data_IF_975212140730
#
_entry.id   IF_975212140730
#
_cell.length_a   1.000
_cell.length_b   1.000
_cell.length_c   1.000
_cell.angle_alpha   90.00
_cell.angle_beta   90.00
_cell.angle_gamma   90.00
#
_symmetry.space_group_name_H-M   'P 1'
#
loop_
_entity.id
_entity.type
_entity.pdbx_description
1 polymer ?
#
# COMPACT_ATOMS: atom_id res chain seq x y z
N UNK A 1 -5.29 -87.66 -23.37
CA UNK A 1 -4.66 -86.56 -23.18
C UNK A 1 -4.62 -86.27 -21.53
N UNK A 2 -3.56 -86.16 -21.02
CA UNK A 2 -3.09 -85.46 -19.64
C UNK A 2 -3.00 -84.32 -19.73
N UNK A 3 -4.12 -83.16 -19.96
CA UNK A 3 -3.42 -82.05 -19.89
C UNK A 3 -2.81 -81.18 -18.39
N UNK A 4 -1.80 -80.74 -18.29
CA UNK A 4 -0.58 -80.68 -17.40
C UNK A 4 -1.24 -79.68 -15.82
N UNK A 5 -0.92 -80.28 -15.29
CA UNK A 5 -1.92 -79.61 -14.15
C UNK A 5 -1.11 -77.78 -13.56
N UNK A 6 0.37 -77.85 -14.01
CA UNK A 6 0.99 -76.88 -14.44
C UNK A 6 0.35 -75.59 -14.66
N UNK A 7 0.00 -76.00 -16.21
CA UNK A 7 -0.74 -75.36 -17.22
C UNK A 7 -2.13 -74.59 -16.36
N UNK A 8 -2.91 -75.31 -15.80
CA UNK A 8 -4.11 -74.68 -15.58
C UNK A 8 -4.29 -73.85 -14.31
N UNK A 9 -3.19 -73.23 -13.77
CA UNK A 9 -2.38 -72.84 -12.82
C UNK A 9 -1.57 -71.48 -13.27
N UNK A 10 -0.97 -71.68 -14.40
CA UNK A 10 -0.29 -70.52 -15.12
C UNK A 10 -1.34 -69.78 -15.97
N UNK A 11 -2.17 -69.79 -16.15
CA UNK A 11 -3.30 -68.86 -16.94
C UNK A 11 -3.83 -68.00 -15.88
N UNK A 12 -4.55 -68.64 -14.90
CA UNK A 12 -4.65 -67.46 -13.68
C UNK A 12 -3.50 -66.52 -13.06
N UNK A 13 -2.26 -67.28 -13.05
CA UNK A 13 -1.66 -66.38 -12.54
C UNK A 13 -0.69 -65.36 -13.20
N UNK A 14 -0.81 -65.31 -14.67
CA UNK A 14 -0.29 -64.63 -15.97
C UNK A 14 -1.66 -63.75 -16.47
N UNK A 15 -3.11 -63.72 -16.07
CA UNK A 15 -3.88 -63.14 -15.77
C UNK A 15 -4.11 -62.01 -14.92
N UNK A 16 -4.05 -62.60 -13.57
CA UNK A 16 -3.53 -61.93 -12.10
C UNK A 16 -2.37 -60.89 -12.38
N UNK A 17 -1.18 -61.06 -12.91
CA UNK A 17 0.09 -60.47 -12.94
C UNK A 17 -0.24 -59.64 -14.73
N UNK A 18 -1.13 -59.48 -15.24
CA UNK A 18 -1.63 -59.31 -16.10
C UNK A 18 -2.77 -58.07 -15.76
N UNK A 19 -3.95 -58.49 -15.04
CA UNK A 19 -4.48 -57.72 -13.99
C UNK A 19 -4.31 -56.42 -13.68
N UNK A 20 -3.05 -57.05 -12.89
CA UNK A 20 -2.19 -56.62 -11.58
C UNK A 20 -1.55 -55.01 -12.43
N UNK A 21 -0.77 -55.19 -13.68
CA UNK A 21 -0.42 -54.57 -14.46
C UNK A 21 -0.99 -53.60 -14.67
N UNK A 22 -2.21 -53.61 -15.27
CA UNK A 22 -3.30 -52.66 -15.73
C UNK A 22 -4.06 -52.05 -14.80
N UNK A 23 -4.15 -52.49 -13.64
CA UNK A 23 -4.60 -51.75 -12.63
C UNK A 23 -3.74 -50.08 -11.87
N UNK A 24 -2.53 -51.10 -11.80
CA UNK A 24 -1.41 -50.57 -11.23
C UNK A 24 -0.70 -49.11 -12.80
N UNK A 25 -0.94 -49.37 -13.87
CA UNK A 25 -0.10 -48.51 -14.70
C UNK A 25 -0.65 -47.27 -14.57
N UNK A 26 -1.90 -46.76 -14.09
CA UNK A 26 -2.40 -45.30 -14.10
C UNK A 26 -1.83 -44.73 -13.24
N UNK A 27 -1.80 -45.52 -11.90
CA UNK A 27 -0.69 -45.11 -10.42
C UNK A 27 0.48 -45.22 -10.71
N UNK A 28 1.57 -46.08 -11.45
CA UNK A 28 2.75 -45.94 -11.83
C UNK A 28 3.07 -44.62 -12.86
N UNK A 29 1.75 -44.59 -13.66
CA UNK A 29 2.19 -43.45 -14.77
C UNK A 29 2.15 -41.95 -14.22
N UNK A 30 1.02 -41.92 -13.30
CA UNK A 30 0.48 -40.68 -12.42
C UNK A 30 1.84 -40.63 -11.43
N UNK A 31 2.32 -41.32 -10.81
CA UNK A 31 3.89 -41.30 -9.81
C UNK A 31 4.96 -40.73 -10.91
N UNK A 32 5.15 -41.60 -12.07
CA UNK A 32 6.16 -41.38 -12.59
C UNK A 32 6.11 -39.49 -13.13
N UNK A 33 4.97 -38.64 -13.54
CA UNK A 33 4.87 -37.87 -13.67
C UNK A 33 5.23 -36.53 -12.79
N UNK A 34 4.46 -37.14 -11.66
CA UNK A 34 4.41 -36.22 -10.28
C UNK A 34 6.30 -36.27 -9.81
N UNK A 35 6.31 -37.18 -9.66
CA UNK A 35 8.12 -37.13 -9.50
C UNK A 35 8.92 -36.67 -10.70
N UNK A 36 8.83 -36.91 -11.65
CA UNK A 36 9.24 -35.80 -12.86
C UNK A 36 9.08 -34.51 -12.92
N UNK A 37 7.90 -33.82 -12.65
CA UNK A 37 7.95 -32.58 -12.06
C UNK A 37 8.78 -32.21 -10.89
N UNK A 38 8.64 -32.95 -9.74
CA UNK A 38 9.31 -32.73 -8.70
C UNK A 38 10.79 -32.38 -9.06
N UNK A 39 11.21 -33.24 -9.50
CA UNK A 39 12.66 -33.12 -10.06
C UNK A 39 12.86 -32.48 -11.35
N UNK A 40 12.28 -32.06 -12.20
CA UNK A 40 12.38 -30.86 -13.12
C UNK A 40 13.02 -29.72 -12.82
N UNK A 41 13.57 -29.54 -13.90
CA UNK A 41 14.74 -28.38 -13.86
C UNK A 41 14.30 -27.10 -14.57
N UNK A 42 14.51 -25.76 -15.00
CA UNK A 42 14.21 -24.60 -15.57
C UNK A 42 13.56 -24.80 -16.87
N UNK A 43 14.08 -25.65 -17.43
CA UNK A 43 14.04 -25.64 -18.96
C UNK A 43 12.55 -26.85 -19.43
N UNK A 44 13.01 -27.94 -18.49
CA UNK A 44 12.11 -29.13 -18.47
C UNK A 44 10.57 -28.84 -17.21
N UNK A 45 10.59 -27.97 -16.53
CA UNK A 45 9.32 -27.91 -16.07
C UNK A 45 8.23 -27.13 -16.48
N UNK A 46 7.99 -27.00 -17.71
CA UNK A 46 6.71 -26.87 -18.46
C UNK A 46 5.88 -27.81 -19.24
N UNK A 47 7.06 -28.48 -19.52
CA UNK A 47 6.29 -29.77 -20.58
C UNK A 47 6.08 -31.11 -19.22
N UNK A 48 6.80 -31.24 -18.08
CA UNK A 48 6.04 -31.72 -16.84
C UNK A 48 5.13 -31.05 -16.62
N UNK A 49 4.86 -30.00 -16.34
CA UNK A 49 3.76 -29.23 -15.45
C UNK A 49 2.51 -29.91 -16.40
N UNK A 50 2.45 -29.42 -17.76
CA UNK A 50 1.74 -30.13 -18.67
C UNK A 50 1.05 -30.84 -18.61
N UNK A 51 2.39 -32.06 -18.53
CA UNK A 51 2.25 -33.89 -18.48
C UNK A 51 1.44 -34.12 -17.36
N UNK A 52 1.91 -33.03 -15.95
CA UNK A 52 1.22 -33.68 -14.82
C UNK A 52 -0.66 -33.11 -14.80
N UNK A 53 -0.75 -31.65 -15.27
CA UNK A 53 -2.06 -31.14 -15.95
C UNK A 53 -3.07 -31.95 -16.04
N UNK A 54 -2.68 -32.78 -17.01
CA UNK A 54 -3.60 -33.50 -17.91
C UNK A 54 -4.43 -35.33 -16.69
N UNK A 55 -3.61 -35.39 -15.99
CA UNK A 55 -4.25 -36.30 -14.93
C UNK A 55 -5.32 -35.62 -14.39
N UNK A 56 -5.85 -34.10 -14.21
CA UNK A 56 -6.43 -33.78 -13.34
C UNK A 56 -6.52 -33.65 -12.01
N UNK A 57 -8.41 -34.08 -11.61
CA UNK A 57 -8.11 -34.20 -10.24
C UNK A 57 -7.38 -35.13 -9.40
N UNK A 58 -6.62 -35.76 -10.13
CA UNK A 58 -5.80 -37.25 -9.09
C UNK A 58 -4.47 -36.27 -8.38
N UNK A 59 -4.38 -35.38 -9.35
CA UNK A 59 -2.47 -34.56 -9.27
C UNK A 59 -2.92 -33.47 -8.25
N UNK A 60 -4.19 -32.89 -7.88
CA UNK A 60 -4.15 -31.55 -7.14
C UNK A 60 -3.39 -31.97 -5.52
N UNK A 61 -4.09 -33.20 -5.04
CA UNK A 61 -3.11 -33.00 -3.82
C UNK A 61 -2.21 -33.66 -3.76
N UNK A 62 -1.42 -34.16 -4.35
CA UNK A 62 -0.28 -34.49 -4.62
C UNK A 62 0.61 -33.21 -4.71
N UNK A 63 0.20 -32.09 -5.99
CA UNK A 63 0.99 -30.88 -5.93
C UNK A 63 1.26 -29.99 -4.88
N UNK A 64 -0.17 -30.08 -3.88
CA UNK A 64 -0.17 -29.40 -2.83
C UNK A 64 0.38 -29.62 -1.52
N UNK A 65 0.91 -31.04 -1.95
CA UNK A 65 1.74 -31.65 -0.78
C UNK A 65 3.27 -31.28 -1.16
N UNK A 66 3.50 -31.12 -2.80
CA UNK A 66 4.96 -30.82 -3.12
C UNK A 66 5.08 -28.62 -2.90
N UNK A 67 4.17 -28.43 -2.46
CA UNK A 67 4.94 -26.68 -2.15
C UNK A 67 5.05 -26.72 -1.09
N UNK A 68 5.48 -27.55 -0.17
CA UNK A 68 6.42 -27.47 1.38
C UNK A 68 7.81 -28.17 0.88
N UNK A 69 8.15 -28.83 -0.55
CA UNK A 69 8.97 -28.99 -0.99
C UNK A 69 10.34 -28.55 -1.46
N UNK A 70 12.03 -28.61 -1.66
CA UNK A 70 12.74 -27.47 -1.58
C UNK A 70 12.28 -27.02 -3.15
N UNK A 71 12.04 -28.04 -4.40
CA UNK A 71 11.48 -27.29 -5.67
C UNK A 71 10.00 -27.01 -5.51
N UNK A 72 9.48 -26.60 -4.81
CA UNK A 72 8.32 -26.24 -4.77
C UNK A 72 7.61 -25.53 -5.60
N UNK A 73 8.17 -24.55 -5.91
CA UNK A 73 7.97 -23.99 -7.76
C UNK A 73 7.63 -25.07 -8.70
N UNK A 74 7.72 -26.25 -8.88
CA UNK A 74 7.64 -27.20 -9.73
C UNK A 74 6.28 -26.96 -9.75
N UNK A 75 5.46 -27.28 -8.43
CA UNK A 75 4.36 -27.96 -7.79
C UNK A 75 3.16 -26.72 -7.91
N UNK A 76 3.95 -25.07 -7.88
CA UNK A 76 3.03 -24.10 -8.00
C UNK A 76 2.92 -24.30 -9.93
N UNK A 77 4.17 -24.51 -10.91
CA UNK A 77 3.91 -24.89 -12.37
C UNK A 77 2.84 -25.57 -12.64
N UNK A 78 2.97 -27.08 -11.60
CA UNK A 78 2.38 -27.91 -12.03
C UNK A 78 0.51 -27.33 -11.51
N UNK A 79 0.34 -26.57 -10.69
CA UNK A 79 -0.61 -26.12 -10.48
C UNK A 79 -1.22 -24.93 -11.18
N UNK A 80 -0.71 -24.06 -11.38
CA UNK A 80 -0.92 -23.21 -12.76
C UNK A 80 -1.71 -23.78 -14.00
N UNK A 81 -0.53 -25.02 -14.55
CA UNK A 81 -1.25 -25.69 -16.12
C UNK A 81 -2.14 -26.21 -15.72
N UNK A 82 -2.99 -26.70 -14.29
CA UNK A 82 -4.08 -27.19 -14.46
C UNK A 82 -5.03 -26.24 -14.61
N UNK A 83 -5.30 -24.76 -15.03
CA UNK A 83 -5.94 -23.96 -14.92
C UNK A 83 -6.79 -24.21 -16.77
N UNK A 84 -5.70 -25.02 -17.30
CA UNK A 84 -6.21 -25.35 -18.63
C UNK A 84 -7.29 -26.27 -19.14
N UNK A 85 -7.23 -27.10 -17.95
CA UNK A 85 -7.86 -28.05 -17.92
C UNK A 85 -9.06 -28.38 -16.57
N UNK A 86 -8.98 -27.40 -15.24
CA UNK A 86 -10.08 -27.73 -14.50
C UNK A 86 -10.06 -25.77 -14.19
N UNK A 87 -11.60 -25.74 -13.60
CA UNK A 87 -12.10 -24.48 -13.05
C UNK A 87 -11.42 -23.42 -11.78
N UNK A 88 -10.96 -22.54 -12.42
CA UNK A 88 -9.99 -21.56 -11.29
C UNK A 88 -10.77 -22.12 -9.95
N UNK A 89 -11.95 -21.48 -9.87
CA UNK A 89 -12.73 -22.15 -8.75
C UNK A 89 -12.50 -22.96 -7.51
N UNK A 90 -12.52 -24.09 -8.38
CA UNK A 90 -12.32 -25.64 -8.18
C UNK A 90 -10.78 -26.12 -7.45
N UNK A 91 -9.69 -25.51 -8.21
CA UNK A 91 -8.55 -24.85 -8.03
C UNK A 91 -8.40 -24.24 -6.66
N UNK A 92 -8.69 -23.20 -6.57
CA UNK A 92 -8.91 -22.02 -5.16
C UNK A 92 -9.56 -22.71 -4.04
N UNK A 93 -10.71 -23.28 -4.46
CA UNK A 93 -11.47 -23.68 -3.12
C UNK A 93 -10.20 -25.26 -2.32
N UNK A 94 -9.39 -25.85 -3.26
CA UNK A 94 -8.61 -26.85 -2.89
C UNK A 94 -7.69 -26.13 -1.90
N UNK A 95 -6.99 -25.25 -2.55
CA UNK A 95 -5.78 -24.63 -2.11
C UNK A 95 -6.52 -23.70 -0.77
N UNK A 96 -6.97 -22.80 -0.56
CA UNK A 96 -7.99 -22.58 0.69
C UNK A 96 -8.21 -23.37 1.73
N UNK A 97 -8.86 -24.71 1.48
CA UNK A 97 -8.76 -25.72 2.29
C UNK A 97 -7.47 -26.46 3.41
N UNK A 98 -6.74 -26.51 2.54
CA UNK A 98 -5.39 -27.08 2.73
C UNK A 98 -4.28 -26.10 3.05
N UNK A 99 -4.53 -24.47 2.87
CA UNK A 99 -3.70 -23.82 3.24
C UNK A 99 -3.12 -23.73 4.81
N UNK A 100 -4.20 -24.08 5.59
CA UNK A 100 -3.63 -24.52 7.37
C UNK A 100 -2.35 -25.10 7.38
N UNK A 101 -2.53 -26.48 6.69
CA UNK A 101 -1.46 -27.32 7.08
C UNK A 101 -0.04 -27.56 5.91
N UNK A 102 0.14 -26.22 5.04
CA UNK A 102 1.25 -25.84 4.56
C UNK A 102 1.65 -25.69 5.38
N UNK A 103 2.98 -25.55 5.21
CA UNK A 103 4.69 -25.03 5.72
C UNK A 103 4.43 -23.83 5.04
N UNK A 104 5.35 -22.77 6.06
CA UNK A 104 5.58 -21.08 5.90
C UNK A 104 5.65 -21.14 4.21
N UNK A 105 6.64 -21.54 3.82
CA UNK A 105 6.78 -21.73 2.22
C UNK A 105 5.54 -22.11 1.29
N UNK A 106 5.25 -22.97 1.60
CA UNK A 106 4.41 -23.22 1.08
C UNK A 106 2.70 -22.13 0.98
N UNK A 107 2.68 -21.78 2.50
CA UNK A 107 1.63 -21.09 2.65
C UNK A 107 2.00 -19.56 1.83
N UNK A 108 3.49 -19.20 1.58
CA UNK A 108 3.77 -18.02 0.79
C UNK A 108 3.36 -18.13 -0.67
N UNK A 109 3.98 -19.55 -1.07
CA UNK A 109 3.64 -20.14 -2.63
C UNK A 109 2.08 -19.99 -2.93
N UNK A 110 1.24 -20.25 -2.11
CA UNK A 110 -0.35 -20.70 -2.65
C UNK A 110 -0.97 -18.92 -2.43
N UNK A 111 -0.50 -18.01 -1.56
CA UNK A 111 -0.51 -16.23 -1.62
C UNK A 111 -0.30 -15.59 -2.96
N UNK A 112 0.76 -16.03 -3.53
CA UNK A 112 1.32 -15.48 -4.47
C UNK A 112 0.79 -16.31 -5.85
N UNK A 113 0.67 -17.33 -5.98
CA UNK A 113 -0.14 -18.35 -6.72
C UNK A 113 -1.52 -18.01 -6.71
N UNK A 114 -2.37 -17.80 -5.91
CA UNK A 114 -3.41 -16.80 -5.96
C UNK A 114 -3.87 -15.69 -6.09
N UNK A 115 -3.45 -14.63 -6.16
CA UNK A 115 -2.85 -13.35 -6.19
C UNK A 115 -2.81 -13.15 -7.71
N UNK A 116 -1.64 -13.54 -8.21
CA UNK A 116 -1.75 -13.88 -9.81
C UNK A 116 -3.05 -14.24 -10.30
N UNK A 117 -3.92 -15.39 -10.15
CA UNK A 117 -4.52 -16.01 -10.91
C UNK A 117 -5.80 -14.97 -10.62
N UNK A 118 -6.16 -14.11 -9.60
CA UNK A 118 -6.95 -13.23 -9.22
C UNK A 118 -6.93 -11.91 -10.16
N UNK A 119 -5.89 -11.47 -10.22
CA UNK A 119 -5.23 -10.56 -11.55
C UNK A 119 -5.36 -10.72 -12.57
N UNK A 120 -5.70 -12.19 -13.18
CA UNK A 120 -5.48 -12.69 -14.56
C UNK A 120 -6.94 -12.70 -14.70
N UNK A 121 -8.07 -13.21 -14.07
CA UNK A 121 -9.08 -13.86 -14.25
C UNK A 121 -9.89 -13.21 -13.56
N UNK A 122 -11.57 -13.60 -14.17
CA UNK A 122 -12.80 -12.89 -13.58
C UNK A 122 -13.89 -13.73 -13.46
N UNK A 123 -13.24 -14.79 -13.38
CA UNK A 123 -13.85 -16.16 -12.32
C UNK A 123 -14.52 -16.28 -11.08
N UNK A 124 -15.70 -16.04 -10.75
CA UNK A 124 -16.34 -14.98 -9.63
C UNK A 124 -15.74 -16.43 -8.46
N UNK A 125 -15.89 -17.33 -9.04
CA UNK A 125 -15.55 -18.79 -7.85
C UNK A 125 -14.21 -18.91 -7.44
N UNK A 126 -13.51 -18.49 -8.07
CA UNK A 126 -12.02 -17.66 -7.83
C UNK A 126 -12.04 -16.78 -6.62
N UNK A 127 -12.35 -15.58 -6.78
CA UNK A 127 -12.20 -14.43 -6.37
C UNK A 127 -13.16 -14.64 -4.92
N UNK A 128 -14.11 -15.55 -4.67
CA UNK A 128 -14.82 -15.60 -3.20
C UNK A 128 -14.08 -16.91 -2.87
N UNK A 129 -13.25 -17.69 -3.33
CA UNK A 129 -12.26 -18.90 -2.34
C UNK A 129 -11.04 -17.96 -1.73
N UNK A 130 -10.38 -17.01 -3.02
CA UNK A 130 -9.67 -16.01 -2.81
C UNK A 130 -10.05 -15.49 -1.36
N UNK A 131 -10.95 -14.55 -1.34
CA UNK A 131 -11.44 -13.68 -0.29
C UNK A 131 -11.69 -14.34 1.10
N UNK A 132 -12.17 -16.09 1.09
CA UNK A 132 -12.19 -16.61 2.17
C UNK A 132 -10.90 -16.87 2.55
N UNK A 133 -9.75 -16.77 1.76
CA UNK A 133 -8.49 -17.23 2.43
C UNK A 133 -7.71 -16.07 3.12
N UNK A 134 -8.12 -14.83 2.56
CA UNK A 134 -7.83 -13.57 2.85
C UNK A 134 -8.28 -13.34 4.22
N UNK A 135 -10.16 -14.01 4.42
CA UNK A 135 -10.33 -13.84 5.74
C UNK A 135 -10.17 -15.05 6.87
N UNK A 136 -9.16 -15.93 6.62
CA UNK A 136 -8.59 -16.86 7.26
C UNK A 136 -7.19 -16.62 8.01
N UNK A 137 -6.56 -15.71 6.96
CA UNK A 137 -5.33 -14.53 7.63
C UNK A 137 -5.55 -14.45 8.56
N UNK A 138 -5.13 -14.76 9.63
CA UNK A 138 -4.57 -14.58 10.96
C UNK A 138 -3.24 -13.27 10.99
N UNK A 139 -3.21 -12.80 12.20
CA UNK A 139 -2.35 -11.70 12.82
C UNK A 139 -0.43 -12.33 12.60
N UNK A 140 -0.70 -13.66 11.66
CA UNK A 140 0.88 -14.10 11.19
C UNK A 140 1.11 -14.27 10.08
N UNK A 141 0.90 -13.77 8.84
CA UNK A 141 0.39 -13.70 7.52
C UNK A 141 2.25 -14.54 7.42
N UNK A 142 2.50 -15.14 6.68
CA UNK A 142 3.86 -15.88 6.71
C UNK A 142 5.00 -14.74 5.78
N UNK A 143 4.05 -13.79 4.75
CA UNK A 143 4.42 -12.95 4.65
C UNK A 143 4.04 -11.88 4.00
N UNK A 144 3.82 -10.49 5.05
CA UNK A 144 2.85 -9.18 4.59
C UNK A 144 3.03 -9.02 3.35
N UNK A 145 4.16 -8.79 2.63
CA UNK A 145 4.15 -8.42 1.64
C UNK A 145 2.92 -9.30 0.32
N UNK A 146 3.39 -10.66 0.37
CA UNK A 146 2.21 -11.44 -0.59
C UNK A 146 0.49 -11.00 0.23
N UNK A 147 0.75 -11.27 1.28
CA UNK A 147 -0.74 -10.86 2.14
C UNK A 147 -1.32 -9.60 1.62
N UNK A 148 -0.22 -8.49 1.51
CA UNK A 148 -0.64 -7.14 1.02
C UNK A 148 -1.09 -7.40 -0.86
N UNK A 149 -0.49 -8.35 -1.18
CA UNK A 149 -0.58 -8.76 -2.56
C UNK A 149 -1.86 -9.30 -2.82
N UNK A 150 -2.40 -10.30 -2.31
CA UNK A 150 -3.53 -10.95 -2.09
C UNK A 150 -4.60 -10.17 -1.82
N UNK A 151 -4.70 -9.29 -0.79
CA UNK A 151 -5.65 -8.45 -0.68
C UNK A 151 -5.92 -7.18 -1.10
N UNK A 152 -5.26 -7.09 -2.31
CA UNK A 152 -4.89 -6.17 -3.48
C UNK A 152 -5.77 -6.30 -4.27
N UNK A 153 -5.46 -7.98 -4.64
CA UNK A 153 -6.10 -8.78 -6.08
C UNK A 153 -7.57 -8.69 -5.42
N UNK A 154 -7.97 -9.17 -4.41
CA UNK A 154 -9.21 -9.56 -3.75
C UNK A 154 -10.15 -8.12 -3.84
N UNK A 155 -9.51 -6.93 -3.47
CA UNK A 155 -10.02 -6.07 -2.90
C UNK A 155 -10.96 -5.11 -4.58
N UNK A 156 -9.87 -5.70 -5.87
CA UNK A 156 -10.75 -5.17 -7.34
C UNK A 156 -12.05 -5.50 -7.42
N UNK A 157 -12.59 -6.23 -6.69
CA UNK A 157 -14.08 -7.36 -7.04
C UNK A 157 -15.10 -6.53 -5.45
N UNK A 158 -15.79 -7.01 -5.89
CA UNK A 158 -17.32 -7.08 -4.97
C UNK A 158 -17.01 -7.71 -3.53
N UNK A 159 -17.42 -7.23 -2.38
CA UNK A 159 -16.93 -7.45 -1.37
C UNK A 159 -17.80 -7.59 -0.33
N UNK A 160 -17.71 -8.33 0.83
CA UNK A 160 -17.81 -8.72 2.05
C UNK A 160 -17.06 -7.85 3.51
N UNK A 161 -18.16 -7.47 3.94
CA UNK A 161 -17.42 -6.86 5.34
C UNK A 161 -16.07 -7.16 5.88
N UNK A 162 -16.14 -8.61 6.17
CA UNK A 162 -14.95 -9.21 6.71
C UNK A 162 -13.75 -9.08 5.72
N UNK A 163 -13.77 -9.00 4.55
CA UNK A 163 -12.78 -9.22 3.66
C UNK A 163 -12.15 -7.62 3.96
N UNK A 164 -12.86 -6.24 3.69
CA UNK A 164 -12.73 -5.22 3.95
C UNK A 164 -12.07 -4.81 5.07
N UNK A 165 -12.59 -5.52 6.48
CA UNK A 165 -11.78 -5.17 8.01
C UNK A 165 -10.58 -6.25 7.43
N UNK A 166 -10.46 -7.21 7.03
CA UNK A 166 -8.96 -7.95 7.22
C UNK A 166 -7.75 -6.87 6.01
N UNK A 167 -8.40 -6.38 4.82
CA UNK A 167 -7.73 -6.11 4.08
C UNK A 167 -7.03 -4.59 4.73
N UNK A 168 -8.07 -4.05 5.52
CA UNK A 168 -7.49 -2.48 6.47
C UNK A 168 -6.61 -2.86 6.99
N UNK A 169 -6.55 -4.23 8.34
CA UNK A 169 -5.75 -4.59 9.18
C UNK A 169 -4.11 -4.79 8.19
N UNK A 170 -4.36 -5.66 7.11
CA UNK A 170 -3.22 -5.60 6.02
C UNK A 170 -2.05 -4.63 5.88
N UNK A 171 -3.23 -3.78 5.04
CA UNK A 171 -2.96 -1.93 4.94
C UNK A 171 -2.20 -1.65 5.88
N UNK A 172 -3.20 -1.79 7.24
CA UNK A 172 -2.44 -0.79 8.36
C UNK A 172 -0.80 -1.22 8.69
N UNK A 173 -0.24 -2.64 8.66
CA UNK A 173 0.18 -3.43 9.19
C UNK A 173 1.22 -3.09 7.71
N UNK A 174 1.47 -3.02 6.84
CA UNK A 174 2.00 -3.01 5.67
C UNK A 174 2.58 -1.26 5.80
N UNK A 175 2.30 -0.70 5.98
CA UNK A 175 2.11 0.91 6.07
C UNK A 175 3.59 1.20 6.98
N UNK A 176 3.25 0.33 8.24
CA UNK A 176 4.63 0.28 9.36
C UNK A 176 5.66 -0.80 9.04
N UNK A 177 5.53 -1.13 7.70
CA UNK A 177 6.81 -2.47 7.86
C UNK A 177 8.07 -1.53 7.26
N UNK A 178 8.98 -2.06 7.46
CA UNK A 178 10.26 -2.15 7.19
C UNK A 178 10.99 -2.23 5.95
N UNK A 179 10.14 -2.73 5.07
CA UNK A 179 10.10 -3.05 3.72
C UNK A 179 9.16 -1.62 2.95
N UNK A 180 10.16 -1.20 2.34
CA UNK A 180 9.88 0.10 1.62
C UNK A 180 8.79 -0.22 0.14
N UNK A 181 9.19 -1.40 -0.28
CA UNK A 181 8.22 -2.00 -1.09
C UNK A 181 7.17 -2.73 -0.51
N UNK A 182 6.78 -3.16 0.76
CA UNK A 182 5.60 -3.06 1.19
C UNK A 182 4.93 -2.25 1.50
N UNK A 183 5.59 -1.04 2.30
CA UNK A 183 4.42 -0.08 2.24
C UNK A 183 4.05 0.88 1.42
N UNK A 184 4.90 0.61 0.08
CA UNK A 184 4.26 1.33 -1.18
C UNK A 184 3.22 0.38 -1.86
N UNK A 185 3.11 -1.17 -1.56
CA UNK A 185 2.11 -1.98 -1.94
C UNK A 185 0.86 -1.68 -0.94
N UNK A 186 1.16 -1.25 0.49
CA UNK A 186 0.39 -0.74 1.03
C UNK A 186 -0.61 0.38 1.17
N UNK A 187 0.25 1.36 0.86
CA UNK A 187 -0.09 2.60 0.10
C UNK A 187 -1.12 2.64 -1.34
N UNK A 188 -0.99 1.44 -2.04
CA UNK A 188 -2.18 1.20 -3.46
C UNK A 188 -3.22 0.93 -2.81
N UNK A 189 -2.78 -0.20 -2.16
CA UNK A 189 -3.73 -1.15 -1.44
C UNK A 189 -5.21 0.08 -0.44
N UNK A 190 -4.53 1.10 -0.38
CA UNK A 190 -5.01 2.31 1.01
C UNK A 190 -6.34 2.94 -0.08
N UNK A 191 -6.02 2.45 -1.46
CA UNK A 191 -7.20 3.22 -2.17
C UNK A 191 -8.07 2.87 -3.10
N UNK A 192 -8.45 1.31 -2.22
CA UNK A 192 -9.27 0.64 -1.93
C UNK A 192 -10.48 1.26 -1.27
N UNK A 193 -11.47 1.54 -2.16
CA UNK A 193 -12.86 1.75 -1.44
C UNK A 193 -13.25 1.30 -0.27
N UNK A 194 -13.48 2.42 1.03
CA UNK A 194 -14.26 1.49 2.12
C UNK A 194 -12.80 0.89 3.06
N UNK A 195 -11.36 1.67 2.82
CA UNK A 195 -10.45 1.48 3.92
C UNK A 195 -9.85 2.61 4.75
N UNK A 196 -10.40 3.57 4.72
CA UNK A 196 -10.57 5.27 5.08
C UNK A 196 -9.53 5.02 5.62
N UNK A 197 -7.95 4.96 4.88
CA UNK A 197 -6.74 5.22 5.25
C UNK A 197 -5.70 6.09 4.93
N UNK A 198 -6.27 7.39 4.47
CA UNK A 198 -5.85 8.58 3.61
C UNK A 198 -5.08 9.35 4.85
N UNK A 199 -5.50 9.15 5.87
CA UNK A 199 -4.77 9.83 7.17
C UNK A 199 -3.49 9.50 8.01
N UNK A 200 -3.37 7.91 8.03
CA UNK A 200 -2.01 7.09 7.53
C UNK A 200 -1.14 7.01 6.67
N UNK A 201 -1.72 7.36 5.69
CA UNK A 201 -0.93 7.65 4.48
C UNK A 201 -0.39 8.88 4.37
N UNK A 202 -0.83 9.75 4.13
CA UNK A 202 -0.37 11.50 4.53
C UNK A 202 1.37 11.31 5.73
N UNK A 203 1.21 10.30 6.70
CA UNK A 203 2.07 10.15 7.63
C UNK A 203 3.22 9.80 7.17
N UNK A 204 3.49 9.02 5.46
CA UNK A 204 4.24 8.33 4.76
C UNK A 204 4.96 9.86 3.86
N UNK A 205 4.57 10.85 3.94
CA UNK A 205 5.35 12.01 2.78
C UNK A 205 6.28 12.32 3.79
N UNK A 206 6.71 11.78 4.87
CA UNK A 206 7.80 12.50 5.57
C UNK A 206 8.83 10.71 5.64
N UNK A 207 8.63 9.88 4.93
CA UNK A 207 8.70 8.49 4.60
C UNK A 207 10.44 8.54 4.67
N UNK A 208 11.19 7.89 5.39
CA UNK A 208 13.15 7.90 4.70
C UNK A 208 13.54 7.71 3.29
N UNK A 209 12.18 6.14 2.45
CA UNK A 209 12.32 6.09 1.18
C UNK A 209 11.85 7.25 -0.19
N UNK A 210 12.36 7.41 -0.37
CA UNK A 210 11.78 8.53 -1.46
C UNK A 210 10.37 7.89 -2.15
N UNK A 211 10.44 6.53 -2.71
CA UNK A 211 9.81 5.98 -3.76
C UNK A 211 8.53 5.72 -2.55
N UNK A 212 8.42 5.51 -1.30
CA UNK A 212 7.29 5.71 -0.15
C UNK A 212 6.60 7.14 -0.50
N UNK A 213 7.55 8.23 -0.17
CA UNK A 213 6.90 9.69 -0.72
C UNK A 213 6.05 9.59 -1.68
N UNK A 214 6.95 9.40 -2.87
CA UNK A 214 5.81 9.38 -4.23
C UNK A 214 4.90 8.65 -4.05
N UNK A 215 4.79 7.39 -3.42
CA UNK A 215 3.52 6.50 -3.66
C UNK A 215 2.21 7.42 -2.31
N UNK A 216 2.82 7.99 -1.15
CA UNK A 216 1.97 8.92 -0.35
C UNK A 216 1.44 9.69 -1.60
N UNK A 217 2.75 10.62 -1.87
CA UNK A 217 1.97 11.93 -2.66
C UNK A 217 1.01 11.31 -4.03
N UNK A 218 1.24 10.39 -4.70
CA UNK A 218 -0.03 9.82 -5.50
C UNK A 218 -1.03 9.30 -4.78
N UNK A 219 -1.78 8.74 -3.70
CA UNK A 219 -2.43 8.36 -3.28
C UNK A 219 -3.00 9.72 -2.56
N UNK A 220 -2.48 10.80 -1.81
CA UNK A 220 -3.13 11.77 -1.23
C UNK A 220 -3.50 12.56 -2.02
N UNK A 221 -2.74 13.12 -3.13
CA UNK A 221 -2.76 14.11 -4.00
C UNK A 221 -3.97 14.39 -3.97
N UNK A 222 -5.39 13.71 -4.72
CA UNK A 222 -6.26 14.16 -5.14
C UNK A 222 -7.52 14.02 -3.54
N UNK A 223 -6.69 13.58 -2.65
CA UNK A 223 -7.81 13.36 -1.57
C UNK A 223 -7.90 15.11 -1.22
N UNK A 224 -8.88 16.01 -1.27
CA UNK A 224 -8.50 17.14 -0.86
C UNK A 224 -9.44 17.52 0.65
N UNK A 225 -10.43 16.21 0.78
CA UNK A 225 -11.06 16.24 1.86
C UNK A 225 -10.61 15.37 3.10
N UNK A 226 -9.71 14.49 2.73
CA UNK A 226 -9.29 14.07 3.89
C UNK A 226 -7.66 14.38 4.44
N UNK A 227 -7.07 14.76 3.48
CA UNK A 227 -5.72 15.27 3.55
C UNK A 227 -5.51 17.23 2.74
N UNK A 228 -5.14 17.96 3.95
CA UNK A 228 -5.10 19.53 3.78
C UNK A 228 -3.68 19.54 2.64
N UNK A 229 -3.84 20.70 1.97
CA UNK A 229 -2.66 21.14 1.31
C UNK A 229 -1.37 21.48 1.82
N UNK A 230 -1.53 21.89 3.38
CA UNK A 230 -1.01 22.29 4.22
C UNK A 230 0.07 20.83 4.36
N UNK A 231 -0.35 20.14 5.06
CA UNK A 231 0.41 18.71 4.59
C UNK A 231 1.31 18.56 3.59
N UNK A 232 0.97 18.79 2.47
CA UNK A 232 1.76 18.57 0.94
C UNK A 232 2.52 19.72 1.07
N UNK A 233 2.66 20.88 1.70
CA UNK A 233 3.43 22.23 1.31
C UNK A 233 5.05 21.96 1.80
N UNK A 234 5.52 20.92 2.63
CA UNK A 234 6.85 20.53 3.01
C UNK A 234 7.43 19.90 1.85
N UNK A 235 6.60 18.53 1.44
CA UNK A 235 7.07 18.03 0.02
C UNK A 235 7.64 19.45 -0.65
N UNK A 236 7.22 20.25 -1.30
CA UNK A 236 7.55 21.03 -2.38
C UNK A 236 9.50 21.80 -2.03
N UNK A 237 9.84 21.24 -0.65
CA UNK A 237 11.50 21.24 -0.35
C UNK A 237 12.04 19.30 -0.05
N UNK A 238 11.02 18.67 -0.41
CA UNK A 238 12.02 17.23 -1.02
C UNK A 238 13.32 17.38 -1.30
N UNK A 239 14.37 16.12 -0.80
CA UNK A 239 15.44 16.00 -1.75
C UNK A 239 15.29 15.57 -3.00
N UNK A 240 14.14 14.57 -3.60
CA UNK A 240 13.75 14.12 -4.10
C UNK A 240 13.34 15.18 -5.26
N UNK A 241 13.64 14.91 -6.51
CA UNK A 241 12.73 16.04 -7.60
C UNK A 241 11.68 15.40 -8.26
N UNK A 242 11.21 14.20 -7.77
CA UNK A 242 10.13 13.68 -8.42
C UNK A 242 8.97 13.88 -6.99
N UNK A 243 9.05 13.83 -5.78
CA UNK A 243 8.60 13.98 -4.61
C UNK A 243 8.22 15.44 -4.51
N UNK A 244 8.89 16.53 -5.32
CA UNK A 244 8.86 18.04 -5.54
C UNK A 244 7.72 18.52 -6.96
N UNK A 245 7.87 17.69 -7.98
CA UNK A 245 7.29 17.61 -8.73
C UNK A 245 5.62 17.16 -8.78
N UNK A 246 5.32 16.44 -7.83
CA UNK A 246 4.40 15.76 -7.56
C UNK A 246 3.29 16.69 -6.82
N UNK A 247 4.01 17.03 -5.73
CA UNK A 247 3.71 17.73 -5.01
C UNK A 247 3.24 19.11 -5.63
N UNK A 248 3.80 19.32 -6.28
CA UNK A 248 3.39 20.85 -6.63
C UNK A 248 2.43 20.98 -7.83
N UNK A 249 2.34 19.41 -8.33
CA UNK A 249 1.60 19.24 -9.21
C UNK A 249 0.02 18.45 -8.90
N UNK A 250 -0.23 18.10 -7.12
CA UNK A 250 -0.75 17.90 -6.78
C UNK A 250 -1.72 19.36 -6.28
N UNK A 251 -0.88 20.24 -5.65
CA UNK A 251 -1.50 21.63 -5.45
C UNK A 251 -2.33 22.02 -6.31
N UNK A 252 -1.47 22.29 -7.55
CA UNK A 252 -2.12 22.89 -8.70
C UNK A 252 -3.35 22.14 -9.05
N UNK A 253 -3.22 20.88 -8.91
CA UNK A 253 -4.54 19.88 -9.25
C UNK A 253 -5.57 20.30 -8.57
N UNK A 254 -5.60 20.76 -7.36
CA UNK A 254 -6.35 20.68 -6.23
C UNK A 254 -6.94 22.26 -6.44
N UNK A 255 -6.63 23.42 -6.86
CA UNK A 255 -6.96 24.55 -7.66
C UNK A 255 -5.89 25.91 -7.15
N UNK A 256 -4.97 25.23 -6.35
CA UNK A 256 -3.75 26.26 -6.05
C UNK A 256 -3.38 26.80 -7.72
N UNK A 257 -3.36 28.30 -7.01
CA UNK A 257 -2.46 28.60 -8.34
C UNK A 257 -1.22 28.99 -8.02
N UNK A 258 -0.58 29.24 -8.98
CA UNK A 258 1.10 29.23 -9.30
C UNK A 258 1.53 30.58 -8.14
N UNK A 259 1.05 31.33 -8.08
CA UNK A 259 1.73 32.18 -6.60
C UNK A 259 1.44 31.57 -5.19
N UNK A 260 0.50 31.16 -5.09
CA UNK A 260 -0.06 30.24 -4.29
C UNK A 260 0.61 29.33 -3.62
N UNK A 261 0.78 28.85 -4.76
CA UNK A 261 2.33 27.40 -4.21
C UNK A 261 3.43 28.12 -3.65
N UNK A 262 3.94 29.10 -4.32
CA UNK A 262 5.41 29.73 -4.30
C UNK A 262 4.88 30.40 -2.74
N UNK A 263 3.81 30.91 -2.54
CA UNK A 263 3.81 31.45 -1.09
C UNK A 263 3.96 30.49 -0.26
N UNK A 264 3.10 29.27 -0.32
CA UNK A 264 3.19 28.22 0.30
C UNK A 264 4.37 27.15 0.47
N UNK A 265 5.08 27.22 -0.57
CA UNK A 265 6.69 27.31 -0.28
C UNK A 265 7.33 28.01 0.40
N UNK A 266 7.47 29.42 0.02
CA UNK A 266 7.93 30.07 0.76
C UNK A 266 7.71 30.18 2.64
N UNK A 267 6.64 29.71 3.17
CA UNK A 267 6.13 29.93 4.49
C UNK A 267 6.30 28.41 4.89
N UNK A 268 6.86 27.68 4.51
CA UNK A 268 7.27 26.28 4.50
C UNK A 268 8.85 26.20 4.60
N UNK A 269 9.36 26.95 4.51
CA UNK A 269 11.13 27.12 3.73
C UNK A 269 11.78 26.03 5.22
N UNK A 270 12.69 25.32 4.50
CA UNK A 270 13.37 24.93 6.06
C UNK A 270 14.56 25.97 6.80
N UNK A 271 14.79 26.56 5.79
CA UNK A 271 15.79 28.10 6.55
C UNK A 271 14.48 29.03 6.70
N UNK A 272 14.48 30.18 7.70
CA UNK A 272 13.27 30.57 8.45
C UNK A 272 13.73 32.30 7.82
N UNK A 273 14.82 32.58 7.18
CA UNK A 273 15.28 34.11 6.87
C UNK A 273 14.40 33.99 5.56
N UNK A 274 14.55 32.70 4.68
CA UNK A 274 13.47 32.72 3.01
C UNK A 274 11.85 32.77 3.77
N UNK A 275 11.79 32.06 5.05
CA UNK A 275 10.13 32.24 5.10
C UNK A 275 10.16 33.68 5.68
N UNK A 276 10.59 34.65 5.76
CA UNK A 276 10.62 36.18 6.09
C UNK A 276 10.27 36.55 4.45
N UNK A 277 10.36 36.06 3.51
CA UNK A 277 9.91 36.60 2.43
C UNK A 277 8.42 36.81 1.93
N UNK A 278 7.98 35.91 2.66
CA UNK A 278 5.95 35.81 2.32
C UNK A 278 5.94 37.32 2.80
N UNK A 279 6.19 38.02 3.81
CA UNK A 279 5.87 39.12 4.12
C UNK A 279 6.15 40.39 2.73
N UNK A 280 7.02 40.22 1.79
CA UNK A 280 7.52 41.03 0.63
C UNK A 280 6.47 40.52 -0.72
N UNK A 281 6.20 39.12 -0.25
CA UNK A 281 5.28 38.91 -1.57
C UNK A 281 3.30 38.54 -1.34
N UNK A 282 2.98 38.58 0.46
CA UNK A 282 1.75 38.67 0.17
C UNK A 282 1.41 39.81 -0.09
N UNK A 283 1.63 41.16 -0.30
CA UNK A 283 1.01 41.80 -0.73
C UNK A 283 0.53 41.83 -2.19
N UNK A 284 1.31 41.06 -2.82
CA UNK A 284 1.43 40.61 -4.34
C UNK A 284 0.27 39.88 -4.77
N UNK A 285 -0.35 39.06 -4.39
CA UNK A 285 -1.54 37.81 -3.79
C UNK A 285 -2.64 38.75 -3.22
N UNK A 286 -4.04 39.36 -4.21
CA UNK A 286 -4.55 39.88 -3.29
C UNK A 286 -5.78 39.70 -3.36
N UNK A 287 -5.84 38.30 -3.23
CA UNK A 287 -7.38 37.28 -2.97
C UNK A 287 -6.82 36.75 -1.86
N UNK A 288 -5.62 36.29 -1.43
CA UNK A 288 -5.47 36.25 0.27
C UNK A 288 -5.30 37.02 1.30
N UNK A 289 -5.86 36.50 2.06
CA UNK A 289 -6.64 37.13 3.45
C UNK A 289 -5.02 37.32 4.37
N UNK A 290 -4.72 38.77 4.22
CA UNK A 290 -3.34 38.96 5.16
C UNK A 290 -3.29 38.40 7.03
N UNK A 291 -4.64 38.70 7.23
CA UNK A 291 -4.71 38.11 8.34
C UNK A 291 -4.63 37.23 8.89
N UNK A 292 -4.67 35.72 8.17
CA UNK A 292 -4.46 34.43 8.41
C UNK A 292 -3.03 34.48 7.90
N UNK A 293 -2.22 34.89 7.17
CA UNK A 293 -1.00 34.47 6.92
C UNK A 293 -0.10 35.27 8.00
N UNK A 294 -0.42 36.54 8.52
CA UNK A 294 -0.05 37.17 9.69
C UNK A 294 0.10 36.22 10.99
N UNK A 295 -0.86 36.00 11.22
CA UNK A 295 -1.44 34.82 12.26
C UNK A 295 -0.45 33.71 12.21
N UNK A 296 -0.43 33.31 10.67
CA UNK A 296 0.51 31.76 11.03
C UNK A 296 2.03 32.05 11.21
N UNK A 297 2.53 33.23 10.53
CA UNK A 297 3.61 33.52 11.20
C UNK A 297 4.40 33.91 12.53
N UNK A 298 3.15 34.61 12.84
CA UNK A 298 3.38 34.71 14.37
C UNK A 298 3.18 33.50 15.04
N UNK A 299 3.02 32.17 14.32
CA UNK A 299 3.17 31.36 15.24
C UNK A 299 4.91 30.12 15.26
N UNK A 300 5.49 30.73 14.17
CA UNK A 300 6.41 30.31 13.56
C UNK A 300 7.54 30.25 14.48
N UNK A 301 8.53 28.97 14.44
CA UNK A 301 9.30 28.54 15.33
C UNK A 301 10.65 29.31 15.54
N UNK A 302 11.02 30.26 14.45
CA UNK A 302 11.73 31.04 14.74
C UNK A 302 11.01 32.20 15.00
N UNK A 303 12.03 32.70 16.30
CA UNK A 303 11.65 34.12 16.88
C UNK A 303 11.88 35.22 16.05
N UNK A 304 12.87 35.30 14.71
CA UNK A 304 12.80 36.12 13.62
C UNK A 304 11.55 35.89 13.30
N UNK A 305 11.01 35.36 12.79
CA UNK A 305 9.98 35.28 12.15
C UNK A 305 8.85 36.19 12.33
N UNK A 306 8.49 35.42 14.30
CA UNK A 306 7.48 35.88 14.76
C UNK A 306 7.92 37.61 15.17
N UNK A 307 8.66 37.85 15.03
CA UNK A 307 9.35 39.42 15.29
C UNK A 307 8.61 40.72 14.53
N UNK A 308 9.09 40.16 12.87
CA UNK A 308 8.73 40.27 11.75
C UNK A 308 6.92 40.53 11.58
N UNK A 309 6.75 39.12 11.88
CA UNK A 309 4.80 39.28 11.84
C UNK A 309 4.33 40.36 13.22
N UNK A 310 4.93 40.21 13.78
CA UNK A 310 4.65 41.40 14.94
C UNK A 310 4.61 43.12 14.45
N UNK A 311 5.52 43.08 13.88
CA UNK A 311 5.81 44.42 12.80
C UNK A 311 5.16 44.43 11.93
N UNK A 312 4.79 43.37 11.38
CA UNK A 312 3.89 43.75 10.14
C UNK A 312 2.11 44.07 10.67
N UNK A 313 1.86 43.50 11.80
CA UNK A 313 0.63 43.29 12.38
C UNK A 313 0.43 44.79 13.02
N UNK A 314 1.45 45.81 13.57
CA UNK A 314 1.48 46.88 14.00
C UNK A 314 1.88 47.96 12.79
N UNK A 315 2.21 47.75 11.54
CA UNK A 315 2.14 48.41 10.22
C UNK A 315 1.10 48.62 9.57
N UNK A 316 0.20 47.42 9.71
CA UNK A 316 -1.27 47.29 9.12
C UNK A 316 -2.62 47.64 9.98
N UNK A 317 -3.10 48.76 10.44
CA UNK A 317 -3.64 49.91 11.64
C UNK A 317 -5.10 49.03 11.07
N UNK A 318 -5.38 49.24 9.47
CA UNK A 318 -6.77 48.68 9.03
C UNK A 318 -7.27 46.88 9.45
N UNK A 319 -6.09 46.19 10.13
CA UNK A 319 -6.09 44.81 10.18
C UNK A 319 -6.67 44.35 11.50
N UNK A 320 -7.76 43.85 11.60
CA UNK A 320 -7.39 43.67 13.40
C UNK A 320 -7.04 42.50 14.12
N UNK A 321 -5.66 42.84 14.57
CA UNK A 321 -4.33 42.18 15.45
C UNK A 321 -4.07 42.41 16.33
N UNK A 322 -4.95 43.13 16.94
CA UNK A 322 -4.28 43.48 18.60
C UNK A 322 -4.24 42.29 19.64
N UNK A 323 -5.45 41.75 19.45
CA UNK A 323 -5.78 40.73 20.03
C UNK A 323 -4.31 39.21 19.99
N UNK A 324 -3.94 39.13 18.95
CA UNK A 324 -2.64 38.39 18.86
C UNK A 324 -1.34 39.14 19.05
N UNK A 325 -1.50 40.31 18.73
CA UNK A 325 -0.34 41.11 19.31
C UNK A 325 0.00 41.19 20.95
N UNK A 326 -1.56 41.01 21.57
CA UNK A 326 -1.53 41.55 23.31
C UNK A 326 -1.07 39.89 23.32
N UNK A 327 -1.48 39.00 22.89
CA UNK A 327 -1.14 37.37 23.40
C UNK A 327 0.37 37.11 23.32
N UNK A 328 0.69 37.21 22.06
CA UNK A 328 2.58 37.31 21.92
C UNK A 328 3.36 38.35 22.66
N UNK A 329 2.70 39.57 23.10
CA UNK A 329 3.12 40.56 24.16
C UNK A 329 3.30 39.47 25.80
N UNK A 330 2.06 38.54 26.05
CA UNK A 330 2.37 38.09 27.03
C UNK A 330 2.91 36.92 27.39
N UNK A 331 2.76 36.05 26.47
CA UNK A 331 3.12 34.86 26.34
C UNK A 331 4.15 34.21 25.09
N UNK A 332 4.54 35.19 24.62
CA UNK A 332 6.13 34.90 23.48
C UNK A 332 6.47 34.03 24.48
N UNK A 333 7.85 32.65 24.08
CA UNK A 333 9.03 32.25 24.56
C UNK A 333 9.98 33.26 24.68
N UNK A 334 10.15 34.12 23.27
CA UNK A 334 10.97 34.91 23.53
C UNK A 334 11.06 36.47 24.09
N UNK A 335 11.82 36.61 24.76
CA UNK A 335 11.91 38.00 25.49
C UNK A 335 11.50 39.26 24.49
N UNK A 336 12.35 39.48 23.38
CA UNK A 336 12.57 39.73 22.31
C UNK A 336 11.01 40.50 21.82
N UNK A 337 10.82 39.14 21.39
CA UNK A 337 9.54 39.11 20.69
C UNK A 337 8.27 39.98 21.40
N UNK A 338 7.87 39.29 22.58
CA UNK A 338 7.12 39.79 23.57
C UNK A 338 7.15 41.40 23.49
N UNK A 339 8.32 42.18 24.06
CA UNK A 339 8.36 43.21 23.89
C UNK A 339 8.36 43.96 22.73
N UNK A 340 8.26 43.38 21.36
CA UNK A 340 8.44 44.28 20.44
C UNK A 340 6.35 43.71 19.95
N UNK A 341 5.95 42.56 20.69
CA UNK A 341 4.54 42.63 20.33
C UNK A 341 3.58 43.79 21.27
N UNK A 342 4.31 44.38 22.38
CA UNK A 342 4.09 45.53 23.60
C UNK A 342 4.34 46.52 22.64
N UNK A 343 5.14 46.86 21.90
CA UNK A 343 5.60 48.14 21.34
C UNK A 343 4.75 48.29 20.12
N UNK A 344 4.88 47.60 19.45
CA UNK A 344 3.58 47.44 18.73
C UNK A 344 1.84 47.36 18.60
N UNK A 345 1.57 46.92 19.53
CA UNK A 345 0.06 47.21 20.42
C UNK A 345 0.06 48.32 21.14
N UNK A 346 1.07 49.12 21.33
CA UNK A 346 1.31 50.26 21.86
C UNK A 346 0.72 51.67 20.63
N UNK A 347 1.72 51.29 19.41
CA UNK A 347 2.05 51.85 18.72
C UNK A 347 0.58 52.32 17.63
N UNK A 348 -0.10 51.20 17.68
CA UNK A 348 -1.79 50.71 17.20
C UNK A 348 -2.44 51.60 17.94
N UNK A 349 -2.34 51.25 19.29
CA UNK A 349 -3.68 52.29 19.83
C UNK A 349 -3.52 53.80 20.30
N UNK A 350 -1.95 54.28 19.89
CA UNK A 350 -1.83 55.46 19.05
C UNK A 350 -2.53 55.92 18.31
N UNK A 351 -2.52 55.02 17.28
CA UNK A 351 -2.54 55.43 15.96
C UNK A 351 -4.14 55.72 15.65
N UNK A 352 -5.09 54.46 16.52
CA UNK A 352 -6.19 54.26 16.74
C UNK A 352 -6.96 55.68 17.55
N UNK A 353 -6.07 55.97 18.71
CA UNK A 353 -6.96 57.09 19.40
C UNK A 353 -6.79 58.68 18.18
N UNK A 354 -5.82 58.62 17.47
CA UNK A 354 -5.25 60.13 16.66
C UNK A 354 -6.54 60.14 15.50
N UNK A 355 -6.97 59.22 14.98
CA UNK A 355 -7.95 58.74 13.91
C UNK A 355 -9.71 58.92 14.21
N UNK A 356 -10.02 58.87 15.41
CA UNK A 356 -11.08 58.84 15.92
C UNK A 356 -11.88 60.10 15.65
N UNK A 357 -13.00 60.28 15.10
CA UNK A 357 -13.69 61.92 14.71
C UNK A 357 -14.14 62.68 16.42
#
# INVERSE_FOLDING_TARGET
MRVSKHLLFAIPAVLFLGLGTWFLAPTLHSWYLLRGLRNADAETRGSWANAVARLGNNAVDPLLDGLSAPNGDNAVAGLDAMLEHLPAGQLASRITRAYSKLSPEGRIRVLHLLSNWVERSTDQDLHQHAAELLAQLDGDAPSLEVAVGLASAVMSQPRSAEVVVRARKLAQAGLASRSPAVRVRAVSLCLQPGLDLLEPVAALLTDIAPEVRRAALIAVGPATTAVSEEALLPCLHDEDFQVRELARSSLLARGLRSEQVELGRLITHPRSRIRLEVLDRLPEVPELDPVVWLRRLSQDGSPAVRAAAARAMGQLPQLDLSDRLEQMARTDPSPTVAQLARYYLIQRNRLRTVGAP
#
